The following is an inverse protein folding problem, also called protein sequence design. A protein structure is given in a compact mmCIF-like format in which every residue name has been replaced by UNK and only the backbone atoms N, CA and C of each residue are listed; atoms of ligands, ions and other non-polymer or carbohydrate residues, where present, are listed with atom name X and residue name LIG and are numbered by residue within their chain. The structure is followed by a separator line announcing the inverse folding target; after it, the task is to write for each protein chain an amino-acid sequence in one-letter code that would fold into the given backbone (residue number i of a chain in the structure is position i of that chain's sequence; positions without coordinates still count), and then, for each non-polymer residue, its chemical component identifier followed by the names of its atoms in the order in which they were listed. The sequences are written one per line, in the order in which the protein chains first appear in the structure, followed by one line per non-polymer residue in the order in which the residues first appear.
data_IF_824609625991
#
_entry.id   IF_824609625991
#
_cell.length_a   1.000
_cell.length_b   1.000
_cell.length_c   1.000
_cell.angle_alpha   90.00
_cell.angle_beta   90.00
_cell.angle_gamma   90.00
#
_symmetry.space_group_name_H-M   'P 1'
#
loop_
_entity.id
_entity.type
_entity.pdbx_description
1 polymer ?
#
# COMPACT_ATOMS: atom_id res chain seq x y z
N UNK A 1 -13.93 -31.68 11.30
CA UNK A 1 -12.62 -32.89 10.82
C UNK A 1 -13.45 -33.31 9.64
N UNK A 2 -12.67 -33.38 8.74
CA UNK A 2 -12.92 -33.04 7.23
C UNK A 2 -11.41 -32.08 6.29
N UNK A 3 -10.27 -33.41 6.50
CA UNK A 3 -8.87 -32.91 6.00
C UNK A 3 -9.12 -32.66 4.79
N UNK A 4 -9.30 -31.29 4.37
CA UNK A 4 -8.97 -31.07 2.65
C UNK A 4 -7.61 -31.08 2.17
N UNK A 5 -6.96 -31.72 1.38
CA UNK A 5 -6.01 -32.20 1.19
C UNK A 5 -5.41 -30.74 -0.17
N UNK A 6 -4.12 -30.09 0.10
CA UNK A 6 -3.54 -29.28 -0.78
C UNK A 6 -2.91 -29.91 -2.15
N UNK A 7 -3.52 -29.77 -3.06
CA UNK A 7 -2.73 -29.94 -4.27
C UNK A 7 -2.58 -29.58 -5.44
N UNK A 8 -1.67 -28.70 -5.69
CA UNK A 8 -0.95 -28.19 -7.10
C UNK A 8 -0.49 -29.54 -7.85
N UNK A 9 -0.89 -30.39 -9.06
CA UNK A 9 -0.11 -31.06 -9.37
C UNK A 9 -0.67 -31.85 -10.19
N UNK A 10 -0.51 -31.77 -11.79
CA UNK A 10 -0.92 -32.16 -12.90
C UNK A 10 -2.27 -32.17 -14.08
N UNK A 11 -2.10 -31.52 -14.92
CA UNK A 11 -2.60 -31.46 -16.37
C UNK A 11 -2.01 -31.36 -17.24
N UNK A 12 -1.10 -32.02 -17.96
CA UNK A 12 0.05 -32.14 -18.85
C UNK A 12 -0.30 -33.75 -19.52
N UNK A 13 -1.14 -33.70 -20.55
CA UNK A 13 -1.00 -35.17 -21.29
C UNK A 13 -2.49 -35.67 -21.54
N UNK A 14 -3.30 -35.77 -22.58
CA UNK A 14 -3.62 -36.87 -23.70
C UNK A 14 -4.81 -36.32 -24.83
N UNK A 15 -4.55 -35.59 -25.54
CA UNK A 15 -4.77 -36.92 -26.58
C UNK A 15 -3.96 -36.60 -28.60
N UNK A 16 -3.01 -37.16 -28.79
CA UNK A 16 -2.69 -37.28 -30.42
C UNK A 16 -4.18 -38.21 -30.84
N UNK A 17 -4.94 -38.18 -31.88
CA UNK A 17 -4.08 -37.79 -33.32
C UNK A 17 -5.11 -38.08 -34.56
N UNK A 18 -4.57 -37.56 -35.90
CA UNK A 18 -4.68 -38.01 -37.09
C UNK A 18 -4.50 -37.45 -37.98
N UNK A 19 -3.00 -37.87 -38.59
CA UNK A 19 -1.94 -37.09 -40.01
C UNK A 19 -2.73 -37.99 -40.76
N UNK A 20 -2.63 -37.39 -42.37
CA UNK A 20 -1.15 -36.61 -43.14
C UNK A 20 -2.06 -36.09 -44.46
N UNK A 21 -0.98 -35.83 -45.42
CA UNK A 21 -0.06 -34.01 -45.59
C UNK A 21 -0.15 -33.57 -47.09
N UNK A 22 0.20 -32.20 -46.62
CA UNK A 22 1.19 -31.92 -47.98
C UNK A 22 1.61 -30.60 -47.83
N UNK A 23 2.32 -30.24 -49.01
CA UNK A 23 3.82 -29.72 -48.81
C UNK A 23 3.96 -28.61 -48.06
N UNK A 24 4.80 -27.65 -47.95
CA UNK A 24 6.09 -26.70 -47.82
C UNK A 24 5.61 -25.31 -47.75
N UNK A 25 5.53 -24.37 -46.63
CA UNK A 25 5.99 -23.45 -46.88
C UNK A 25 6.37 -23.23 -45.04
N UNK A 26 7.73 -22.93 -44.58
CA UNK A 26 7.61 -22.78 -43.28
C UNK A 26 7.18 -20.98 -42.98
N UNK A 27 6.73 -20.28 -42.28
CA UNK A 27 7.07 -18.67 -41.89
C UNK A 27 7.96 -19.17 -40.22
N UNK A 28 8.44 -18.21 -40.47
CA UNK A 28 9.17 -18.10 -38.78
C UNK A 28 8.19 -17.70 -38.12
N UNK A 29 8.40 -18.60 -36.96
CA UNK A 29 6.89 -18.25 -36.24
C UNK A 29 7.89 -17.01 -35.07
N UNK A 30 7.31 -15.57 -35.63
CA UNK A 30 7.41 -14.04 -35.19
C UNK A 30 6.99 -14.83 -33.70
N UNK A 31 7.83 -14.52 -32.21
CA UNK A 31 6.87 -14.61 -31.16
C UNK A 31 6.41 -12.99 -30.90
N UNK A 32 5.00 -13.10 -31.45
CA UNK A 32 4.72 -11.73 -31.79
C UNK A 32 3.37 -12.00 -30.32
N UNK A 33 4.26 -10.70 -28.96
CA UNK A 33 3.16 -11.03 -28.36
C UNK A 33 2.00 -10.40 -28.56
N UNK A 34 0.52 -10.69 -28.62
CA UNK A 34 -0.61 -10.15 -29.27
C UNK A 34 -1.01 -9.88 -27.88
N UNK A 35 -0.97 -8.46 -27.39
CA UNK A 35 -1.73 -7.85 -25.70
C UNK A 35 -3.10 -6.89 -26.68
N UNK A 36 -4.33 -8.10 -25.86
CA UNK A 36 -5.35 -6.89 -26.13
C UNK A 36 -5.32 -6.08 -25.43
N UNK A 37 -5.29 -4.45 -26.21
CA UNK A 37 -5.75 -3.50 -25.16
C UNK A 37 -6.74 -3.18 -24.69
N UNK A 38 -7.32 -2.24 -23.77
CA UNK A 38 -8.48 -2.35 -23.53
C UNK A 38 -9.45 -1.38 -23.71
N UNK A 39 -8.48 -0.58 -24.54
CA UNK A 39 -9.04 0.83 -24.66
C UNK A 39 -8.61 1.22 -26.33
N UNK A 40 -10.33 1.05 -27.25
CA UNK A 40 -10.15 1.60 -28.86
C UNK A 40 -8.56 2.22 -29.15
N UNK A 41 -7.20 2.50 -28.95
CA UNK A 41 -6.17 3.60 -29.05
C UNK A 41 -6.05 3.37 -30.56
N UNK A 42 -5.74 4.54 -31.71
CA UNK A 42 -5.50 4.85 -32.80
C UNK A 42 -4.17 3.77 -33.22
N UNK A 43 -4.14 3.34 -34.25
CA UNK A 43 -2.74 2.41 -34.58
C UNK A 43 -1.62 3.11 -34.86
N UNK A 44 -1.94 4.12 -35.23
CA UNK A 44 -1.33 5.85 -35.25
C UNK A 44 -0.64 6.57 -34.24
N UNK A 45 -0.95 6.04 -33.03
CA UNK A 45 -1.01 6.70 -31.98
C UNK A 45 0.21 5.85 -31.27
N UNK A 46 1.57 6.23 -31.82
CA UNK A 46 2.60 5.11 -30.80
C UNK A 46 2.75 4.99 -29.12
N UNK A 47 2.37 6.60 -29.18
CA UNK A 47 2.39 6.97 -27.50
C UNK A 47 1.35 6.86 -27.19
N UNK A 48 0.44 7.04 -27.72
CA UNK A 48 -0.89 6.39 -27.04
C UNK A 48 -0.93 4.83 -27.03
N UNK A 49 -0.59 3.60 -27.57
CA UNK A 49 -0.37 2.49 -27.39
C UNK A 49 0.47 2.32 -26.56
N UNK A 50 1.61 3.23 -25.76
CA UNK A 50 2.73 2.67 -24.83
C UNK A 50 1.64 2.67 -23.56
N UNK A 51 0.88 4.00 -23.23
CA UNK A 51 0.01 3.77 -22.59
C UNK A 51 -1.26 3.14 -22.20
N UNK A 52 -1.30 2.58 -23.20
CA UNK A 52 -2.27 1.79 -23.59
C UNK A 52 -2.30 0.38 -23.22
N UNK A 53 -0.91 -0.17 -23.06
CA UNK A 53 0.24 -1.44 -22.76
C UNK A 53 0.44 -1.42 -21.52
N UNK A 54 0.89 -0.50 -20.67
CA UNK A 54 1.42 0.32 -19.50
C UNK A 54 -0.15 -0.01 -18.72
N UNK A 55 -0.87 0.94 -19.22
CA UNK A 55 -2.33 1.00 -18.08
C UNK A 55 -3.28 -0.57 -18.02
N UNK A 56 -2.66 -1.67 -19.12
CA UNK A 56 -3.30 -2.73 -19.26
C UNK A 56 -2.28 -4.02 -18.24
N UNK A 57 -1.13 -3.32 -18.09
CA UNK A 57 0.16 -4.03 -17.24
C UNK A 57 -0.37 -3.71 -15.95
N UNK A 58 -0.54 -2.38 -15.40
CA UNK A 58 -0.86 -1.88 -14.35
C UNK A 58 -2.06 -2.25 -13.67
N UNK A 59 -3.32 -2.96 -14.24
CA UNK A 59 -4.57 -3.45 -13.81
C UNK A 59 -4.97 -5.32 -14.23
N UNK A 60 -3.63 -5.73 -14.48
CA UNK A 60 -3.14 -6.75 -14.41
C UNK A 60 -2.83 -7.68 -13.08
N UNK A 61 -2.29 -9.05 -13.20
CA UNK A 61 -1.65 -9.61 -11.70
C UNK A 61 -0.09 -9.31 -11.67
N UNK A 62 0.26 -8.70 -12.63
CA UNK A 62 1.23 -7.90 -13.03
C UNK A 62 2.61 -8.98 -12.75
N UNK A 63 1.88 -10.58 -13.09
CA UNK A 63 3.12 -11.47 -13.12
C UNK A 63 4.19 -11.83 -14.04
N UNK A 64 3.58 -10.94 -15.30
CA UNK A 64 4.07 -11.25 -16.84
C UNK A 64 5.19 -10.43 -17.01
N UNK A 65 6.72 -10.99 -16.65
CA UNK A 65 7.66 -10.55 -17.35
C UNK A 65 7.51 -10.05 -18.64
N UNK A 66 7.09 -10.88 -19.93
CA UNK A 66 7.14 -10.70 -21.01
C UNK A 66 6.58 -9.29 -21.07
N UNK A 67 5.35 -9.18 -20.75
CA UNK A 67 4.58 -8.05 -20.98
C UNK A 67 5.33 -6.62 -20.60
N UNK A 68 5.96 -6.71 -19.64
CA UNK A 68 7.42 -5.56 -19.12
C UNK A 68 8.50 -5.21 -19.84
N UNK A 69 8.66 -6.34 -20.85
CA UNK A 69 10.10 -6.39 -21.87
C UNK A 69 9.68 -5.84 -22.89
N UNK A 70 8.40 -6.26 -23.75
CA UNK A 70 7.49 -5.62 -24.70
C UNK A 70 7.68 -4.07 -24.38
N UNK A 71 6.72 -3.60 -23.22
CA UNK A 71 6.77 -2.31 -22.68
C UNK A 71 8.25 -1.53 -23.05
N UNK A 72 9.31 -2.21 -22.59
CA UNK A 72 10.32 -1.66 -22.72
C UNK A 72 11.15 -1.70 -23.92
N UNK A 73 10.76 -2.53 -24.66
CA UNK A 73 11.15 -2.64 -26.32
C UNK A 73 10.50 -1.37 -26.84
N UNK A 74 9.15 -1.61 -26.93
CA UNK A 74 8.47 -0.30 -27.45
C UNK A 74 9.07 1.17 -27.00
N UNK A 75 9.61 1.23 -25.67
CA UNK A 75 9.86 2.67 -25.31
C UNK A 75 11.45 2.67 -25.91
N UNK A 76 12.15 1.61 -25.95
CA UNK A 76 13.04 1.71 -26.64
C UNK A 76 13.06 2.20 -28.62
N UNK A 77 12.26 1.72 -29.03
CA UNK A 77 11.39 1.66 -30.22
C UNK A 77 11.47 3.66 -30.53
N UNK A 78 10.61 4.11 -29.57
CA UNK A 78 10.17 5.06 -29.38
C UNK A 78 11.27 5.86 -29.47
N UNK A 79 12.25 5.83 -28.16
CA UNK A 79 13.36 6.31 -28.16
C UNK A 79 14.89 6.33 -29.52
N UNK A 80 14.78 5.26 -30.45
CA UNK A 80 15.49 5.21 -31.36
C UNK A 80 14.69 5.82 -32.89
N UNK A 81 13.20 6.49 -32.45
CA UNK A 81 12.49 7.19 -33.89
C UNK A 81 12.22 8.68 -33.12
N UNK A 82 13.36 9.18 -31.98
CA UNK A 82 13.16 10.09 -31.58
C UNK A 82 13.64 11.27 -32.33
N UNK A 83 13.06 12.44 -33.30
CA UNK A 83 14.07 13.38 -33.95
C UNK A 83 14.47 14.44 -32.86
N UNK A 84 15.31 15.04 -33.43
CA UNK A 84 15.73 16.34 -32.57
C UNK A 84 14.98 16.89 -31.96
N UNK A 85 13.89 17.77 -32.99
CA UNK A 85 13.23 18.50 -32.89
C UNK A 85 11.39 18.38 -31.97
N UNK A 86 11.92 16.75 -31.89
CA UNK A 86 10.48 16.27 -30.97
C UNK A 86 10.75 15.83 -29.69
N UNK A 87 10.67 16.27 -28.53
CA UNK A 87 11.26 16.04 -27.28
C UNK A 87 9.83 14.91 -26.47
N UNK A 88 10.18 13.69 -26.18
CA UNK A 88 9.33 13.06 -25.76
C UNK A 88 9.04 13.41 -24.68
N UNK A 89 7.48 12.92 -24.03
CA UNK A 89 6.51 13.98 -22.68
C UNK A 89 7.31 13.11 -21.70
N UNK A 90 6.86 13.59 -20.33
CA UNK A 90 7.45 13.46 -19.08
C UNK A 90 6.71 12.01 -18.68
N UNK A 91 5.52 11.28 -19.07
CA UNK A 91 4.84 10.03 -19.17
C UNK A 91 5.44 9.12 -19.62
N UNK A 92 6.33 9.44 -21.03
CA UNK A 92 7.07 8.40 -21.61
C UNK A 92 8.29 7.80 -20.69
N UNK A 93 9.34 8.72 -20.20
CA UNK A 93 9.95 8.74 -19.25
C UNK A 93 9.52 8.06 -17.91
N UNK A 94 8.86 8.50 -17.31
CA UNK A 94 7.96 7.86 -16.33
C UNK A 94 7.65 6.06 -16.76
N UNK A 95 6.45 6.31 -17.65
CA UNK A 95 6.64 4.61 -18.06
C UNK A 95 7.47 3.64 -18.12
N UNK A 96 8.58 4.25 -18.88
CA UNK A 96 9.77 3.65 -18.69
C UNK A 96 10.74 3.08 -17.91
N UNK A 97 10.91 4.07 -16.85
CA UNK A 97 11.53 3.92 -15.85
C UNK A 97 10.70 3.14 -14.81
N UNK A 98 9.47 3.26 -14.51
CA UNK A 98 8.51 2.08 -14.13
C UNK A 98 8.70 0.43 -14.68
N UNK A 99 8.70 0.69 -16.13
CA UNK A 99 8.53 -0.66 -16.35
C UNK A 99 10.26 -1.02 -15.89
N UNK A 100 11.34 -0.63 -16.07
CA UNK A 100 12.64 -0.79 -15.51
C UNK A 100 12.65 -1.46 -14.48
N UNK A 101 12.02 -0.87 -13.43
CA UNK A 101 12.03 -1.14 -12.14
C UNK A 101 11.20 -2.38 -11.51
N UNK A 102 10.03 -2.66 -12.48
CA UNK A 102 9.19 -4.01 -12.52
C UNK A 102 9.78 -4.95 -12.85
N UNK A 103 11.03 -5.07 -13.58
CA UNK A 103 12.19 -6.08 -13.59
C UNK A 103 12.42 -6.56 -12.61
N UNK A 104 12.85 -6.22 -11.62
CA UNK A 104 13.26 -6.37 -9.81
C UNK A 104 12.46 -7.18 -9.39
N UNK A 105 11.32 -7.21 -9.57
CA UNK A 105 9.97 -8.64 -8.99
C UNK A 105 10.09 -9.49 -9.41
N UNK A 106 11.12 -9.95 -10.51
CA UNK A 106 11.14 -10.94 -11.17
C UNK A 106 12.49 -11.40 -11.49
N UNK A 107 13.81 -11.08 -10.52
CA UNK A 107 14.82 -11.01 -10.26
C UNK A 107 15.30 -11.21 -8.64
N UNK A 108 14.38 -11.46 -8.07
CA UNK A 108 13.91 -10.92 -7.32
C UNK A 108 15.53 -11.67 -5.93
N UNK A 109 15.41 -12.83 -6.28
CA UNK A 109 16.70 -14.03 -5.46
C UNK A 109 18.47 -13.50 -6.36
N UNK A 110 18.71 -12.82 -7.74
CA UNK A 110 19.97 -11.78 -7.71
C UNK A 110 19.80 -10.50 -7.89
N UNK A 111 20.58 -9.75 -6.70
CA UNK A 111 20.46 -9.15 -5.75
C UNK A 111 21.17 -7.84 -6.97
N UNK A 112 22.48 -8.15 -7.74
CA UNK A 112 22.84 -7.67 -8.52
C UNK A 112 22.24 -6.97 -9.52
N UNK A 113 21.20 -8.48 -10.10
CA UNK A 113 20.36 -7.48 -11.22
C UNK A 113 19.26 -6.82 -10.76
N UNK A 114 18.93 -7.07 -9.52
CA UNK A 114 17.90 -6.08 -8.96
C UNK A 114 18.40 -4.39 -8.74
N UNK A 115 19.56 -4.02 -8.23
CA UNK A 115 20.18 -3.33 -8.21
C UNK A 115 20.63 -2.34 -9.59
N UNK A 116 20.94 -3.45 -10.43
CA UNK A 116 20.51 -2.96 -12.07
C UNK A 116 19.75 -2.72 -12.78
N UNK A 117 18.56 -3.16 -12.19
CA UNK A 117 17.16 -2.44 -12.87
C UNK A 117 17.04 -1.23 -12.30
N UNK A 118 16.84 -1.20 -10.74
CA UNK A 118 16.92 0.01 -10.16
C UNK A 118 17.74 1.01 -11.00
N UNK A 119 18.71 1.20 -10.88
CA UNK A 119 19.67 1.86 -11.42
C UNK A 119 19.83 2.48 -12.19
N UNK A 120 19.14 1.60 -13.53
CA UNK A 120 18.49 1.63 -15.23
C UNK A 120 17.25 2.65 -15.05
N UNK A 121 16.31 2.57 -13.68
CA UNK A 121 14.97 3.28 -13.91
C UNK A 121 15.49 4.72 -13.16
N UNK A 122 16.46 4.76 -12.54
CA UNK A 122 16.63 5.86 -11.52
C UNK A 122 17.48 6.97 -13.14
N UNK A 123 18.49 6.48 -13.20
CA UNK A 123 19.25 6.88 -14.60
C UNK A 123 17.86 7.62 -16.02
N UNK A 124 16.62 6.58 -16.36
CA UNK A 124 15.71 6.97 -17.07
C UNK A 124 14.82 8.43 -16.64
N UNK A 125 14.73 8.37 -15.27
CA UNK A 125 13.67 9.42 -14.46
C UNK A 125 14.96 10.62 -14.33
N UNK A 126 15.66 10.44 -13.92
CA UNK A 126 17.07 11.88 -13.96
C UNK A 126 17.59 12.45 -15.90
N UNK A 127 17.39 11.15 -16.43
CA UNK A 127 17.18 11.97 -17.79
C UNK A 127 16.21 12.51 -18.05
N UNK A 128 14.75 12.06 -17.65
CA UNK A 128 13.47 12.71 -17.80
C UNK A 128 13.99 14.33 -17.38
N UNK A 129 14.00 14.10 -15.74
CA UNK A 129 13.88 15.22 -15.16
C UNK A 129 14.78 16.99 -15.58
N UNK A 130 16.13 16.12 -16.56
CA UNK A 130 17.19 16.46 -16.94
C UNK A 130 16.75 17.67 -17.90
N UNK A 131 15.62 17.08 -18.87
CA UNK A 131 14.92 17.36 -20.26
C UNK A 131 13.81 18.62 -19.30
N UNK A 132 13.13 18.51 -18.03
CA UNK A 132 12.25 19.34 -18.12
C UNK A 132 12.74 20.60 -16.92
N UNK A 133 12.90 21.42 -17.44
CA UNK A 133 13.63 22.93 -16.86
C UNK A 133 12.87 22.97 -15.35
N UNK A 134 11.30 23.02 -15.02
CA UNK A 134 11.24 23.23 -14.12
C UNK A 134 10.64 21.82 -13.52
N UNK A 135 11.31 20.72 -13.67
CA UNK A 135 10.50 19.33 -12.97
C UNK A 135 9.48 19.02 -12.86
N UNK A 136 9.26 17.82 -13.83
CA UNK A 136 7.92 17.15 -13.85
C UNK A 136 7.80 16.44 -12.34
N UNK A 137 6.41 17.04 -12.26
CA UNK A 137 5.44 16.51 -11.16
C UNK A 137 5.34 14.61 -11.01
N UNK A 138 5.11 14.07 -12.75
CA UNK A 138 4.82 13.03 -12.77
C UNK A 138 6.12 12.40 -12.37
N UNK A 139 7.68 12.50 -12.76
CA UNK A 139 8.68 11.89 -13.19
C UNK A 139 9.07 12.07 -11.42
N UNK A 140 9.12 13.15 -11.21
CA UNK A 140 9.21 13.29 -9.31
C UNK A 140 8.01 11.83 -8.48
N UNK A 141 7.24 12.20 -8.56
CA UNK A 141 6.05 10.75 -8.52
C UNK A 141 7.04 9.08 -8.85
N UNK A 142 7.25 9.42 -9.91
CA UNK A 142 7.86 8.16 -10.58
C UNK A 142 9.16 7.56 -9.58
N UNK A 143 10.53 8.98 -9.40
CA UNK A 143 11.58 9.09 -8.68
C UNK A 143 11.22 8.26 -7.49
N UNK A 144 10.33 8.86 -6.50
CA UNK A 144 9.65 8.54 -5.18
C UNK A 144 9.65 7.01 -5.23
N UNK A 145 8.07 6.84 -5.98
CA UNK A 145 7.80 5.02 -6.03
C UNK A 145 9.11 4.16 -6.23
N UNK A 146 10.15 4.35 -7.47
CA UNK A 146 11.45 3.66 -7.81
C UNK A 146 12.11 3.46 -6.11
N UNK A 147 12.54 4.80 -5.69
CA UNK A 147 13.49 4.82 -4.73
C UNK A 147 12.56 3.91 -3.21
N UNK A 148 11.32 3.97 -3.20
CA UNK A 148 10.63 3.13 -2.01
C UNK A 148 10.48 1.75 -2.79
N UNK A 149 10.13 1.05 -3.67
CA UNK A 149 10.33 0.27 -4.10
C UNK A 149 11.71 -0.64 -3.91
N UNK A 150 12.58 0.24 -4.27
CA UNK A 150 14.23 -0.41 -4.35
C UNK A 150 14.36 -0.99 -2.95
N UNK A 151 13.71 0.02 -1.78
CA UNK A 151 14.56 -0.34 -0.46
C UNK A 151 13.97 -1.91 0.13
N UNK A 152 13.02 -2.38 0.22
CA UNK A 152 12.59 -3.62 0.72
C UNK A 152 13.10 -4.87 -0.32
N UNK A 153 13.09 -4.39 -2.03
CA UNK A 153 13.59 -5.91 -2.81
C UNK A 153 15.42 -5.98 -2.90
N UNK A 154 15.80 -4.66 -2.80
CA UNK A 154 17.46 -4.66 -3.39
C UNK A 154 17.98 -4.60 -1.25
N UNK A 155 17.52 -4.05 -0.48
CA UNK A 155 18.36 -3.65 0.64
C UNK A 155 17.43 -4.61 2.08
N UNK A 156 16.08 -4.38 2.37
CA UNK A 156 15.90 -5.19 3.65
C UNK A 156 15.47 -6.59 3.00
N UNK A 157 15.29 -6.80 1.86
CA UNK A 157 15.56 -8.71 1.48
C UNK A 157 16.92 -9.22 1.98
N UNK A 158 17.52 -8.72 1.77
CA UNK A 158 19.43 -8.91 2.50
C UNK A 158 19.76 -8.49 3.96
N UNK A 159 19.16 -8.55 4.68
CA UNK A 159 19.40 -8.34 6.00
C UNK A 159 19.03 -9.89 6.59
N UNK A 160 19.79 -10.05 7.79
CA UNK A 160 19.61 -11.06 8.93
C UNK A 160 19.73 -10.13 10.26
N UNK A 161 18.50 -10.66 11.65
CA UNK A 161 19.43 -10.20 12.75
C UNK A 161 20.24 -9.79 13.19
N UNK A 162 21.43 -10.44 12.51
CA UNK A 162 22.59 -9.70 13.12
C UNK A 162 23.34 -8.64 11.86
N UNK A 163 22.69 -8.29 11.22
CA UNK A 163 22.85 -7.29 9.96
C UNK A 163 23.49 -5.82 10.62
N UNK A 164 24.44 -5.63 10.13
CA UNK A 164 25.19 -3.79 10.46
C UNK A 164 25.41 -2.95 9.83
N UNK A 165 24.74 -1.74 9.77
CA UNK A 165 25.23 -0.54 8.85
C UNK A 165 27.00 -0.31 8.25
N UNK A 166 27.01 -0.61 7.40
CA UNK A 166 28.40 -0.46 6.39
C UNK A 166 28.58 0.76 6.73
N UNK A 167 29.81 0.98 6.54
CA UNK A 167 30.71 2.07 6.97
C UNK A 167 30.50 3.09 5.89
N UNK A 168 30.59 2.44 4.64
CA UNK A 168 30.66 3.19 2.78
C UNK A 168 29.22 3.23 2.18
N UNK A 169 28.45 3.01 2.85
CA UNK A 169 27.06 2.84 2.37
C UNK A 169 26.19 4.06 3.14
N UNK A 170 25.34 4.79 2.58
CA UNK A 170 23.94 5.17 2.96
C UNK A 170 22.91 4.51 4.26
N UNK A 171 22.17 4.67 4.91
CA UNK A 171 21.44 4.07 5.78
C UNK A 171 20.22 4.25 5.27
N UNK A 172 19.60 3.29 5.48
CA UNK A 172 18.27 3.14 5.10
C UNK A 172 17.58 3.71 5.22
N UNK A 173 17.38 4.95 6.35
CA UNK A 173 16.94 5.78 6.88
C UNK A 173 17.09 7.31 5.88
N UNK A 174 18.38 7.28 5.38
CA UNK A 174 18.64 8.25 4.14
C UNK A 174 18.30 7.96 3.19
N UNK A 175 17.98 6.55 2.74
CA UNK A 175 17.63 6.21 1.39
C UNK A 175 16.25 6.64 1.04
N UNK A 176 15.63 5.84 2.39
CA UNK A 176 14.23 6.75 2.84
C UNK A 176 13.93 7.83 2.55
N UNK A 177 14.70 8.99 3.11
CA UNK A 177 14.94 10.43 3.33
C UNK A 177 14.87 10.85 1.75
N UNK A 178 15.65 10.20 0.95
CA UNK A 178 15.69 10.49 -0.66
C UNK A 178 14.29 10.61 -1.09
N UNK A 179 13.85 9.52 -0.86
CA UNK A 179 12.60 8.97 -1.40
C UNK A 179 11.30 10.04 -1.31
N UNK A 180 11.31 10.34 0.37
CA UNK A 180 10.44 11.36 0.75
C UNK A 180 10.48 12.46 -0.02
N UNK A 181 11.69 12.96 -0.16
CA UNK A 181 11.98 14.49 -0.57
C UNK A 181 11.34 14.36 -2.13
N UNK A 182 11.72 13.47 -2.73
CA UNK A 182 11.33 13.81 -3.83
C UNK A 182 9.59 13.49 -4.06
N UNK A 183 9.14 12.68 -3.40
CA UNK A 183 7.59 12.88 -2.96
C UNK A 183 7.03 14.91 -2.80
N UNK A 184 7.91 15.09 -1.29
CA UNK A 184 7.31 16.01 -0.69
C UNK A 184 7.26 17.20 -2.01
N UNK A 185 8.65 17.10 -3.01
CA UNK A 185 9.14 17.94 -4.30
C UNK A 185 7.67 18.05 -5.54
N UNK A 186 7.15 16.87 -5.80
CA UNK A 186 6.04 16.65 -6.61
C UNK A 186 5.09 17.04 -5.94
N UNK A 187 4.39 17.04 -4.46
CA UNK A 187 3.72 17.67 -3.87
C UNK A 187 3.39 19.44 -3.73
N UNK A 188 4.27 19.52 -3.65
CA UNK A 188 4.35 21.22 -3.27
C UNK A 188 4.46 21.68 -4.71
N UNK A 189 4.75 20.96 -5.66
CA UNK A 189 5.13 22.15 -6.99
C UNK A 189 3.57 21.67 -7.73
N UNK A 190 2.71 20.33 -7.14
CA UNK A 190 1.27 19.87 -8.02
C UNK A 190 0.17 21.16 -7.06
N UNK A 191 0.56 21.61 -5.69
CA UNK A 191 0.05 22.66 -4.96
C UNK A 191 0.29 23.85 -5.89
N UNK A 192 1.43 24.16 -6.56
CA UNK A 192 2.44 25.57 -7.06
C UNK A 192 0.88 25.89 -8.18
N UNK A 193 1.30 24.32 -9.14
CA UNK A 193 0.78 24.59 -10.02
C UNK A 193 -1.11 24.33 -10.28
N UNK A 194 -1.58 24.05 -9.03
CA UNK A 194 -2.65 23.46 -8.98
C UNK A 194 -3.15 22.02 -10.02
N UNK A 195 -2.52 20.95 -9.89
CA UNK A 195 -2.25 20.03 -10.74
C UNK A 195 -2.88 19.03 -9.72
N UNK A 196 -3.86 19.30 -9.05
CA UNK A 196 -4.68 18.21 -8.18
C UNK A 196 -5.23 16.60 -9.19
N UNK A 197 -5.71 16.77 -10.18
CA UNK A 197 -5.45 15.43 -10.66
C UNK A 197 -4.66 14.22 -11.02
N UNK A 198 -3.62 14.70 -10.95
CA UNK A 198 -2.46 13.69 -10.22
C UNK A 198 -2.37 12.73 -9.21
N UNK A 199 -3.25 13.41 -7.80
CA UNK A 199 -3.68 12.46 -6.79
C UNK A 199 -4.95 11.88 -7.32
N UNK A 200 -4.50 10.34 -7.63
CA UNK A 200 -5.04 9.44 -8.66
C UNK A 200 -4.70 8.01 -8.17
N UNK A 201 -5.28 6.96 -8.14
CA UNK A 201 -4.76 5.71 -7.72
C UNK A 201 -3.42 4.99 -7.53
N UNK A 202 -2.69 5.47 -9.13
CA UNK A 202 -1.70 4.96 -9.42
C UNK A 202 -0.61 5.64 -8.80
N UNK A 203 -0.66 7.35 -7.86
CA UNK A 203 0.17 7.64 -6.95
C UNK A 203 -0.12 7.42 -6.04
N UNK A 204 -1.31 7.49 -5.35
CA UNK A 204 -1.56 6.51 -4.28
C UNK A 204 -0.92 5.47 -4.01
N UNK A 205 -0.32 4.90 -4.64
CA UNK A 205 0.55 3.16 -4.64
C UNK A 205 2.06 3.75 -3.67
N UNK A 206 2.23 4.90 -4.12
CA UNK A 206 3.65 5.79 -3.16
C UNK A 206 3.59 5.51 -1.93
N UNK A 207 2.59 6.10 -1.27
CA UNK A 207 1.86 6.09 0.29
C UNK A 207 1.69 4.81 0.64
N UNK A 208 1.18 3.60 -0.29
CA UNK A 208 1.15 2.18 0.04
C UNK A 208 2.17 1.55 0.17
N UNK A 209 3.08 1.87 -0.86
CA UNK A 209 4.41 0.91 -0.44
C UNK A 209 5.28 1.45 0.28
N UNK A 210 5.07 2.77 0.96
CA UNK A 210 5.65 3.34 2.58
C UNK A 210 5.55 2.48 3.53
N UNK A 211 3.60 2.38 3.51
CA UNK A 211 3.47 2.03 4.80
C UNK A 211 4.02 -0.14 4.67
N UNK A 212 3.57 -0.33 3.72
CA UNK A 212 4.20 -2.08 3.56
C UNK A 212 5.83 -2.20 4.01
N UNK A 213 6.37 -1.12 3.66
CA UNK A 213 7.70 -0.66 4.40
C UNK A 213 7.88 -0.22 5.81
N UNK A 214 7.10 -0.25 6.19
CA UNK A 214 7.13 0.54 7.82
C UNK A 214 6.91 -1.00 8.31
N UNK A 215 5.64 -1.73 7.50
CA UNK A 215 5.37 -3.12 8.36
C UNK A 215 6.07 -3.69 8.30
N UNK A 216 6.58 -4.20 7.04
CA UNK A 216 7.89 -4.57 6.89
C UNK A 216 9.07 -4.34 7.62
N UNK A 217 9.57 -3.39 8.42
CA UNK A 217 10.30 -3.16 9.53
C UNK A 217 9.85 -2.92 10.68
N UNK A 218 8.56 -3.30 11.14
CA UNK A 218 8.16 -3.02 12.39
C UNK A 218 8.06 -4.77 12.46
N UNK A 219 7.55 -5.34 11.59
CA UNK A 219 7.51 -7.02 11.73
C UNK A 219 9.15 -7.72 11.48
N UNK A 220 9.94 -6.78 10.87
CA UNK A 220 11.51 -7.60 10.50
C UNK A 220 11.68 -8.51 12.15
N UNK A 221 11.73 -9.89 10.98
CA UNK A 221 12.39 -11.05 12.26
C UNK A 221 11.43 -12.05 13.34
N UNK A 222 10.06 -11.32 13.40
CA UNK A 222 9.08 -11.52 14.34
C UNK A 222 8.72 -13.09 13.05
N UNK A 223 8.66 -14.14 14.05
CA UNK A 223 7.79 -15.43 13.15
C UNK A 223 6.34 -15.44 12.88
N UNK A 224 6.02 -14.64 11.41
CA UNK A 224 4.76 -14.86 11.67
C UNK A 224 4.20 -16.35 11.28
N UNK A 225 3.47 -16.69 12.39
CA UNK A 225 2.53 -17.85 12.50
C UNK A 225 1.25 -17.59 11.28
N UNK A 226 1.92 -18.29 10.30
CA UNK A 226 0.74 -18.40 8.69
C UNK A 226 -0.14 -19.67 9.38
N UNK A 227 -1.26 -19.29 10.20
CA UNK A 227 -1.92 -20.56 9.81
C UNK A 227 -2.67 -20.34 11.19
N UNK A 228 -4.61 -19.76 11.33
CA UNK A 228 -5.24 -19.75 12.32
C UNK A 228 -5.26 -21.02 12.56
N UNK A 229 -4.86 -21.12 14.45
CA UNK A 229 -4.79 -21.82 15.33
C UNK A 229 -5.04 -20.59 16.30
N UNK A 230 -5.90 -20.04 16.35
CA UNK A 230 -6.29 -19.48 17.84
C UNK A 230 -6.33 -19.99 19.10
N UNK A 231 -5.36 -20.92 19.73
CA UNK A 231 -5.58 -21.89 20.71
C UNK A 231 -4.44 -22.13 21.83
N UNK A 232 -2.87 -21.49 20.93
CA UNK A 232 -1.86 -21.43 22.21
C UNK A 232 -1.26 -19.69 23.41
N UNK A 233 -2.75 -19.61 24.17
CA UNK A 233 -2.40 -18.45 25.00
C UNK A 233 -1.06 -18.76 25.48
N UNK A 234 0.05 -18.97 24.83
CA UNK A 234 1.35 -19.51 25.79
C UNK A 234 2.50 -19.53 24.63
N UNK A 235 3.19 -18.18 24.55
CA UNK A 235 4.62 -17.37 24.80
C UNK A 235 4.11 -16.38 24.00
N UNK A 236 4.54 -15.19 25.03
CA UNK A 236 4.70 -13.47 24.54
C UNK A 236 5.97 -13.90 23.64
N UNK A 237 6.15 -14.31 22.54
CA UNK A 237 7.58 -14.20 21.85
C UNK A 237 7.83 -13.00 21.96
N UNK A 238 8.68 -12.42 22.70
CA UNK A 238 9.19 -11.35 22.70
C UNK A 238 9.85 -11.28 21.57
N UNK A 239 9.40 -9.99 20.93
CA UNK A 239 9.92 -9.48 18.89
C UNK A 239 11.56 -9.10 19.44
N UNK A 240 12.40 -9.75 18.69
CA UNK A 240 13.25 -9.77 19.03
C UNK A 240 14.04 -8.59 18.67
N UNK A 241 14.66 -7.84 19.63
CA UNK A 241 14.88 -6.20 19.39
C UNK A 241 16.06 -6.47 18.74
N UNK A 242 15.64 -5.62 17.67
CA UNK A 242 16.70 -5.29 17.12
C UNK A 242 18.30 -4.16 17.63
N UNK A 243 19.36 -4.38 17.05
CA UNK A 243 20.54 -3.62 18.08
C UNK A 243 20.68 -2.39 17.30
N UNK A 244 20.85 -1.04 18.01
CA UNK A 244 21.48 0.22 17.31
C UNK A 244 22.13 0.26 16.74
N UNK A 245 22.79 -1.16 16.56
CA UNK A 245 23.82 -1.57 15.05
C UNK A 245 22.80 -1.78 13.39
N UNK A 246 21.79 -2.13 13.71
CA UNK A 246 21.16 -3.03 13.03
C UNK A 246 20.48 -1.56 11.58
N UNK A 247 20.53 -1.87 10.23
CA UNK A 247 20.01 -0.58 9.42
C UNK A 247 18.79 -0.28 9.70
N UNK A 248 17.31 -1.46 9.91
CA UNK A 248 16.70 -1.19 10.30
C UNK A 248 16.42 -0.58 11.82
N UNK A 249 17.23 -0.24 12.52
CA UNK A 249 17.00 0.24 14.18
C UNK A 249 16.42 1.61 13.95
N UNK A 250 17.10 2.36 13.63
CA UNK A 250 16.71 4.35 13.22
C UNK A 250 15.22 4.15 12.60
N UNK A 251 15.20 3.10 11.67
CA UNK A 251 13.92 3.26 11.49
C UNK A 251 12.63 3.00 12.19
N UNK A 252 12.35 1.85 12.91
CA UNK A 252 11.84 1.00 13.91
C UNK A 252 11.28 1.68 14.91
N UNK A 253 12.76 2.57 15.73
CA UNK A 253 13.02 3.32 17.06
C UNK A 253 12.06 4.62 16.62
N UNK A 254 11.53 5.51 15.58
CA UNK A 254 11.19 6.63 15.75
C UNK A 254 9.82 6.70 14.93
N UNK A 255 8.90 7.03 15.27
CA UNK A 255 7.89 7.47 14.68
C UNK A 255 7.61 8.85 13.53
N UNK A 256 8.70 9.09 12.90
CA UNK A 256 9.19 9.96 12.06
C UNK A 256 8.22 9.99 11.09
N UNK A 257 8.26 8.00 10.27
CA UNK A 257 7.89 8.24 9.08
C UNK A 257 6.45 8.03 9.45
N UNK A 258 5.74 7.19 10.34
CA UNK A 258 4.79 7.16 10.41
C UNK A 258 3.73 8.56 10.44
N UNK A 259 4.21 9.26 11.23
CA UNK A 259 4.02 10.44 11.11
C UNK A 259 4.22 11.89 9.69
N UNK A 260 5.15 11.06 8.86
CA UNK A 260 4.79 11.44 7.93
C UNK A 260 4.38 11.45 6.62
N UNK A 261 4.03 9.82 7.03
CA UNK A 261 3.00 9.16 5.94
C UNK A 261 1.63 9.69 6.44
N UNK A 262 1.26 10.15 7.65
CA UNK A 262 -0.59 10.70 7.99
C UNK A 262 -0.54 12.08 7.13
N UNK A 263 0.88 12.91 7.46
CA UNK A 263 0.41 14.20 7.15
C UNK A 263 0.55 14.35 5.74
N UNK A 264 1.22 13.03 4.70
CA UNK A 264 0.74 13.16 3.31
C UNK A 264 -0.12 12.25 2.87
N UNK A 265 -1.00 11.73 3.57
CA UNK A 265 -2.11 10.61 3.56
C UNK A 265 -3.37 11.91 3.90
N UNK A 266 -3.02 12.73 4.73
CA UNK A 266 -4.02 13.43 4.79
C UNK A 266 -4.36 14.76 3.60
N UNK A 267 -2.75 15.53 3.26
CA UNK A 267 -2.78 16.02 2.43
C UNK A 267 -3.21 15.48 0.67
N UNK A 268 -2.82 14.01 0.37
CA UNK A 268 -3.53 13.46 -0.54
C UNK A 268 -5.07 13.97 -0.53
N UNK A 269 -5.46 13.01 1.08
CA UNK A 269 -7.29 14.00 0.95
C UNK A 269 -7.27 14.29 0.13
N UNK A 270 -6.86 15.98 1.13
CA UNK A 270 -7.39 17.15 0.60
C UNK A 270 -7.10 17.58 -0.94
N UNK A 271 -6.06 17.40 -1.59
CA UNK A 271 -5.95 17.44 -3.23
C UNK A 271 -6.95 16.86 -4.09
N UNK A 272 -7.13 15.28 -3.50
CA UNK A 272 -8.68 14.52 -4.16
C UNK A 272 -9.79 15.06 -4.20
N UNK A 273 -10.02 15.88 -2.89
CA UNK A 273 -11.33 16.67 -2.47
C UNK A 273 -11.02 18.07 -3.49
N UNK A 274 -10.36 18.48 -3.80
CA UNK A 274 -9.64 19.79 -4.55
C UNK A 274 -9.84 19.61 -6.08
N UNK A 275 -9.20 18.35 -6.79
CA UNK A 275 -9.61 17.76 -8.00
C UNK A 275 -11.34 17.89 -8.45
N UNK A 276 -11.71 17.12 -6.79
CA UNK A 276 -13.02 16.63 -6.90
C UNK A 276 -14.23 17.88 -7.34
N UNK A 277 -13.75 18.94 -6.39
CA UNK A 277 -14.73 20.19 -6.57
C UNK A 277 -14.48 20.94 -7.31
N UNK A 278 -13.64 20.98 -8.12
CA UNK A 278 -13.05 21.12 -9.70
C UNK A 278 -13.42 20.80 -10.82
N UNK A 279 -14.24 19.73 -10.94
CA UNK A 279 -14.86 19.08 -12.14
C UNK A 279 -16.55 18.73 -11.24
N UNK A 280 -17.65 19.27 -12.39
CA UNK A 280 -19.37 18.93 -11.76
C UNK A 280 -19.31 17.59 -11.73
N UNK A 281 -18.85 17.20 -10.41
CA UNK A 281 -18.79 15.42 -9.95
C UNK A 281 -19.89 14.83 -10.07
N UNK A 282 -20.30 14.06 -10.86
CA UNK A 282 -21.51 12.92 -10.69
C UNK A 282 -21.39 11.95 -9.77
N UNK A 283 -22.21 11.33 -9.42
CA UNK A 283 -22.52 10.65 -8.05
C UNK A 283 -21.26 9.13 -8.13
N UNK A 284 -21.07 8.94 -9.68
CA UNK A 284 -20.47 7.73 -10.01
C UNK A 284 -18.91 8.18 -10.64
N UNK A 285 -18.41 9.19 -9.86
CA UNK A 285 -16.23 9.93 -10.64
C UNK A 285 -15.64 8.99 -10.07
N UNK A 286 -14.55 8.44 -10.73
CA UNK A 286 -13.53 7.15 -9.94
C UNK A 286 -12.75 8.08 -8.70
N UNK A 287 -12.98 9.14 -8.29
CA UNK A 287 -12.15 9.67 -7.46
C UNK A 287 -13.38 9.34 -5.81
N UNK A 288 -14.48 8.51 -6.03
CA UNK A 288 -15.72 8.24 -4.74
C UNK A 288 -14.95 7.07 -4.02
N UNK A 289 -15.10 6.25 -5.20
CA UNK A 289 -13.80 4.78 -4.80
C UNK A 289 -12.42 5.06 -3.52
N UNK A 290 -11.84 6.41 -4.58
CA UNK A 290 -10.47 6.69 -4.11
C UNK A 290 -10.50 7.18 -2.62
N UNK A 291 -11.09 8.12 -2.52
CA UNK A 291 -11.42 8.74 -1.66
C UNK A 291 -11.69 7.71 -0.27
N UNK A 292 -12.75 7.34 -0.42
CA UNK A 292 -13.08 6.05 0.53
C UNK A 292 -11.97 5.70 0.89
N UNK A 293 -11.44 4.83 -0.06
CA UNK A 293 -10.18 4.07 0.27
C UNK A 293 -8.90 4.88 0.85
N UNK A 294 -8.62 6.10 0.71
CA UNK A 294 -7.84 7.06 1.44
C UNK A 294 -8.55 7.22 2.75
N UNK A 295 -10.05 7.55 3.01
CA UNK A 295 -10.68 7.08 4.48
C UNK A 295 -10.36 6.25 5.37
N UNK A 296 -10.65 5.31 4.46
CA UNK A 296 -10.04 3.85 5.35
C UNK A 296 -9.09 3.54 6.12
N UNK A 297 -7.83 3.91 5.43
CA UNK A 297 -6.48 4.19 5.65
C UNK A 297 -6.43 5.18 6.86
N UNK A 298 -6.58 6.34 6.81
CA UNK A 298 -6.59 7.37 7.56
C UNK A 298 -7.25 6.70 8.63
N UNK A 299 -8.20 6.02 8.82
CA UNK A 299 -9.09 5.35 10.05
C UNK A 299 -8.01 4.30 10.51
N UNK A 300 -8.01 3.56 9.54
CA UNK A 300 -7.01 2.43 10.22
C UNK A 300 -5.46 3.18 10.53
N UNK A 301 -5.23 3.63 10.42
CA UNK A 301 -4.04 4.54 11.32
C UNK A 301 -3.93 5.15 12.54
N UNK A 302 -5.25 5.49 12.76
CA UNK A 302 -5.48 6.32 13.86
C UNK A 302 -5.76 5.33 14.74
N UNK A 303 -6.22 3.67 14.28
CA UNK A 303 -6.43 2.57 15.18
C UNK A 303 -5.62 2.20 15.84
N UNK A 304 -4.71 2.12 14.95
CA UNK A 304 -3.29 1.47 15.11
C UNK A 304 -2.69 2.29 16.46
N UNK A 305 -2.12 3.75 15.95
CA UNK A 305 -1.70 4.64 16.86
C UNK A 305 -2.48 4.64 18.27
N UNK A 306 -4.10 3.68 18.22
CA UNK A 306 -4.54 4.54 19.49
C UNK A 306 -4.34 2.74 20.37
N UNK A 307 -3.27 1.87 20.17
CA UNK A 307 -3.11 0.61 21.03
C UNK A 307 -2.45 0.43 21.88
N UNK A 308 -1.63 1.21 21.50
CA UNK A 308 -0.46 1.75 23.38
C UNK A 308 -1.57 2.70 23.89
N UNK A 309 -2.01 3.47 23.89
CA UNK A 309 -3.12 3.97 24.83
C UNK A 309 -3.94 3.45 25.57
N UNK A 310 -4.47 2.69 24.63
CA UNK A 310 -5.65 1.50 24.44
C UNK A 310 -5.43 0.75 25.78
N UNK A 311 -3.79 -0.04 25.44
CA UNK A 311 -3.10 -0.84 26.53
C UNK A 311 -3.22 -0.60 27.86
N UNK A 312 -2.30 0.82 27.52
CA UNK A 312 -1.79 1.46 29.20
C UNK A 312 -3.43 1.79 29.87
N UNK A 313 -3.93 2.10 29.41
CA UNK A 313 -5.46 2.53 29.86
C UNK A 313 -6.06 1.35 30.46
N UNK A 314 -5.97 0.20 29.36
CA UNK A 314 -6.46 -1.45 30.38
C UNK A 314 -5.50 -2.24 31.25
N UNK A 315 -4.55 -1.95 31.04
CA UNK A 315 -4.12 -2.47 32.49
C UNK A 315 -3.97 -1.65 33.53
N UNK A 316 -3.79 -0.14 33.57
CA UNK A 316 -3.54 0.38 34.44
C UNK A 316 -4.65 0.71 34.74
N UNK A 317 -5.84 -0.08 34.99
CA UNK A 317 -7.31 0.33 35.25
C UNK A 317 -7.76 -1.12 36.02
N UNK A 318 -7.33 -2.69 34.74
CA UNK A 318 -8.15 -3.63 35.39
C UNK A 318 -6.94 -5.16 35.53
N UNK A 319 -5.81 -4.53 35.48
CA UNK A 319 -4.88 -5.54 35.74
C UNK A 319 -4.29 -5.71 36.89
N UNK A 320 -5.32 -6.86 37.88
CA UNK A 320 -4.49 -6.76 39.48
C UNK A 320 -2.78 -6.56 40.02
N UNK A 321 -1.90 -6.46 38.71
CA UNK A 321 -0.47 -6.78 38.72
C UNK A 321 -0.10 -5.84 38.65
N UNK A 322 -0.49 -4.30 38.21
CA UNK A 322 -0.10 -3.05 37.83
C UNK A 322 -1.14 -2.22 39.02
N UNK A 323 -1.59 -2.62 40.03
CA UNK A 323 -2.79 -1.86 40.51
C UNK A 323 -1.45 -0.69 41.56
N UNK A 324 -0.42 -0.25 41.76
CA UNK A 324 0.62 0.17 42.45
C UNK A 324 0.98 1.31 41.39
N UNK A 325 1.20 0.67 40.42
CA UNK A 325 2.10 1.42 39.21
C UNK A 325 1.01 2.55 39.14
N UNK A 326 1.63 3.96 38.68
CA UNK A 326 0.78 5.02 38.18
C UNK A 326 0.89 5.60 36.79
N UNK A 327 1.35 4.86 36.45
CA UNK A 327 2.53 5.48 34.73
C UNK A 327 3.23 3.84 33.94
N UNK A 328 2.71 3.66 32.71
CA UNK A 328 3.02 2.73 31.76
C UNK A 328 3.53 3.19 30.54
N UNK A 329 4.56 3.52 29.83
CA UNK A 329 4.80 3.88 28.38
C UNK A 329 4.68 5.22 28.39
N UNK A 330 5.31 5.88 29.71
CA UNK A 330 5.36 7.06 29.88
C UNK A 330 3.78 7.65 29.63
N UNK A 331 2.52 6.83 30.00
CA UNK A 331 1.25 7.55 30.38
C UNK A 331 0.92 7.18 31.75
N UNK A 332 0.44 7.97 32.14
CA UNK A 332 -1.27 7.52 33.35
C UNK A 332 -2.13 7.22 33.05
N UNK A 333 -3.11 7.11 33.56
CA UNK A 333 -4.37 6.05 33.43
C UNK A 333 -5.21 7.54 32.52
N UNK A 334 -5.00 8.02 33.31
CA UNK A 334 -5.86 9.40 32.76
C UNK A 334 -5.61 10.10 31.41
N UNK A 335 -4.15 10.35 30.65
CA UNK A 335 -3.43 10.49 29.93
C UNK A 335 -3.85 9.68 29.13
N UNK A 336 -3.70 8.55 29.02
CA UNK A 336 -4.04 6.99 28.20
C UNK A 336 -4.99 6.66 27.76
N UNK A 337 -6.03 7.17 28.04
CA UNK A 337 -8.07 7.34 28.58
C UNK A 337 -8.73 8.29 27.40
N UNK A 338 -7.31 9.27 27.84
CA UNK A 338 -7.60 10.48 27.14
C UNK A 338 -7.37 10.57 25.34
N UNK A 339 -5.70 10.49 25.32
CA UNK A 339 -5.68 10.01 24.11
C UNK A 339 -5.40 9.02 22.52
N UNK A 340 -6.21 7.69 23.59
CA UNK A 340 -6.92 6.51 22.67
C UNK A 340 -8.42 7.18 22.63
N UNK A 341 -9.23 7.88 23.45
CA UNK A 341 -10.76 8.40 22.92
C UNK A 341 -10.42 8.98 21.91
N UNK A 342 -8.96 10.62 21.34
CA UNK A 342 -9.15 11.37 20.74
C UNK A 342 -9.15 10.69 19.45
N UNK A 343 -7.84 9.63 19.59
CA UNK A 343 -7.19 9.03 18.10
C UNK A 343 -8.64 8.26 17.80
N UNK A 344 -9.46 7.33 18.77
CA UNK A 344 -10.50 6.40 18.22
C UNK A 344 -11.76 7.39 17.49
N UNK A 345 -11.91 8.62 18.10
CA UNK A 345 -12.80 9.22 18.07
C UNK A 345 -12.73 9.86 15.82
N UNK A 346 -11.47 9.89 16.17
CA UNK A 346 -10.51 10.49 14.88
C UNK A 346 -10.90 9.48 13.83
N UNK A 347 -10.39 8.13 13.97
CA UNK A 347 -10.74 7.07 13.41
C UNK A 347 -11.58 6.94 13.11
N UNK A 348 -13.19 6.22 13.34
CA UNK A 348 -14.24 6.42 13.64
C UNK A 348 -15.01 7.46 12.57
N UNK A 349 -13.96 9.07 12.65
CA UNK A 349 -14.38 10.48 11.81
C UNK A 349 -14.38 9.97 10.13
N UNK A 350 -13.01 9.27 9.98
CA UNK A 350 -12.91 8.91 8.68
C UNK A 350 -13.66 7.48 8.49
N UNK A 351 -13.24 6.29 9.20
CA UNK A 351 -14.31 5.12 8.76
C UNK A 351 -15.82 5.25 8.25
N UNK A 352 -16.24 6.36 9.00
CA UNK A 352 -17.57 6.55 8.63
C UNK A 352 -17.71 7.44 7.21
N UNK A 353 -16.81 8.13 6.67
CA UNK A 353 -16.56 8.73 5.61
C UNK A 353 -16.41 7.78 4.64
N UNK A 354 -15.59 6.86 4.73
CA UNK A 354 -14.78 5.67 4.25
C UNK A 354 -16.20 4.88 3.68
N UNK A 355 -17.10 4.98 4.25
CA UNK A 355 -18.42 3.53 3.84
C UNK A 355 -18.86 3.53 2.92
N UNK A 356 -18.84 2.26 2.22
CA UNK A 356 -19.64 1.74 0.77
C UNK A 356 -20.77 1.33 1.27
N UNK A 357 -22.14 1.71 0.07
CA UNK A 357 -23.19 0.92 0.32
C UNK A 357 -23.71 -0.34 0.21
N UNK A 358 -22.67 -0.73 -0.75
CA UNK A 358 -22.54 -2.33 -1.35
C UNK A 358 -21.53 -3.14 -0.58
N UNK A 359 -20.54 -2.95 0.35
CA UNK A 359 -19.71 -3.69 1.69
C UNK A 359 -20.07 -3.41 2.41
N UNK A 360 -21.03 -3.98 3.18
CA UNK A 360 -20.80 -4.26 4.98
C UNK A 360 -20.25 -4.05 5.39
N UNK A 361 -18.59 -4.86 5.20
CA UNK A 361 -17.49 -4.88 5.99
C UNK A 361 -17.08 -3.54 6.51
N UNK A 362 -17.17 -2.70 5.34
CA UNK A 362 -17.09 -0.90 5.76
C UNK A 362 -17.59 -0.63 7.00
N UNK A 363 -18.76 -0.76 7.10
CA UNK A 363 -19.62 -0.84 7.84
C UNK A 363 -19.64 -1.27 9.57
N UNK A 364 -18.84 -2.55 9.68
CA UNK A 364 -18.61 -3.08 10.72
C UNK A 364 -17.21 -2.52 11.32
N UNK A 365 -16.17 -2.35 10.02
CA UNK A 365 -15.25 -1.23 11.17
C UNK A 365 -15.73 -0.35 11.62
N UNK A 366 -16.49 0.70 11.43
CA UNK A 366 -17.24 1.62 12.17
C UNK A 366 -17.78 1.20 13.56
N UNK A 367 -18.10 0.14 13.56
CA UNK A 367 -18.71 -0.71 14.65
C UNK A 367 -17.73 -1.05 15.51
N UNK A 368 -17.22 -1.90 15.07
CA UNK A 368 -15.66 -2.30 15.81
C UNK A 368 -14.72 -0.84 16.95
N UNK A 369 -14.67 -0.27 16.05
CA UNK A 369 -14.17 1.24 16.57
C UNK A 369 -14.97 1.69 17.28
N UNK A 370 -16.19 1.74 17.47
CA UNK A 370 -16.97 2.54 18.62
C UNK A 370 -17.31 1.47 19.65
N UNK A 371 -17.12 0.22 19.27
CA UNK A 371 -16.87 -0.48 20.57
C UNK A 371 -15.94 -0.56 21.25
N UNK A 372 -14.57 0.00 21.12
CA UNK A 372 -13.52 0.23 21.47
C UNK A 372 -13.12 1.48 22.02
N UNK A 373 -14.08 2.59 21.31
CA UNK A 373 -14.56 3.64 21.96
C UNK A 373 -15.14 3.43 23.23
N UNK A 374 -16.41 2.00 23.39
CA UNK A 374 -17.10 2.47 24.63
C UNK A 374 -15.86 1.63 25.56
N UNK A 375 -15.15 0.79 25.28
CA UNK A 375 -14.20 0.07 26.56
C UNK A 375 -13.21 1.14 27.00
N UNK A 376 -13.38 2.29 26.82
CA UNK A 376 -12.43 3.20 27.13
C UNK A 376 -13.22 4.00 28.16
N UNK A 377 -14.82 4.35 28.16
CA UNK A 377 -15.53 5.16 29.07
C UNK A 377 -16.08 4.34 30.29
N UNK A 378 -16.24 4.82 31.52
CA UNK A 378 -16.43 4.58 32.48
C UNK A 378 -17.77 3.84 32.63
N UNK A 379 -17.41 2.00 33.13
CA UNK A 379 -18.52 1.41 33.39
C UNK A 379 -19.73 1.49 33.47
N UNK A 380 -20.79 1.35 33.14
CA UNK A 380 -22.46 1.77 32.90
C UNK A 380 -22.43 2.95 32.62
N UNK A 381 -21.76 4.24 31.85
CA UNK A 381 -21.70 5.15 31.71
C UNK A 381 -22.50 5.61 30.45
N UNK A 382 -23.27 7.05 30.15
CA UNK A 382 -24.46 7.18 29.43
C UNK A 382 -23.25 7.28 27.98
N UNK A 383 -22.32 7.41 28.03
CA UNK A 383 -20.94 7.63 26.99
C UNK A 383 -20.71 6.20 26.06
N UNK A 384 -20.45 5.15 26.98
CA UNK A 384 -20.26 4.04 27.05
C UNK A 384 -21.48 3.47 26.38
N UNK A 385 -22.66 3.46 26.85
CA UNK A 385 -24.05 2.87 26.43
C UNK A 385 -24.50 3.42 25.23
N UNK A 386 -24.22 4.47 24.95
CA UNK A 386 -24.17 5.82 23.55
C UNK A 386 -23.33 4.81 22.94
N UNK A 387 -22.09 4.43 22.74
CA UNK A 387 -21.26 3.78 21.61
C UNK A 387 -21.90 2.28 21.81
N UNK A 388 -21.87 1.58 22.22
CA UNK A 388 -22.01 0.14 21.97
C UNK A 388 -23.57 -0.07 21.54
N UNK A 389 -24.70 1.17 21.81
CA UNK A 389 -26.34 1.21 21.11
C UNK A 389 -25.68 1.48 19.74
N UNK A 390 -24.84 2.27 19.29
CA UNK A 390 -24.23 2.59 18.15
C UNK A 390 -23.88 1.42 17.12
N UNK A 391 -22.99 0.58 17.90
CA UNK A 391 -22.30 -0.67 17.23
C UNK A 391 -23.37 -1.59 16.91
N UNK A 392 -24.26 -1.76 17.98
CA UNK A 392 -25.48 -2.67 17.91
C UNK A 392 -26.16 -2.46 16.79
N UNK A 393 -26.61 -1.26 16.28
CA UNK A 393 -27.42 -0.73 15.22
C UNK A 393 -26.26 -0.94 14.14
N UNK A 394 -25.41 -0.66 13.79
CA UNK A 394 -24.42 -1.08 12.85
C UNK A 394 -24.29 -2.34 12.47
N UNK A 395 -23.72 -3.20 13.31
CA UNK A 395 -23.69 -4.55 12.96
C UNK A 395 -25.11 -5.31 12.92
N UNK A 396 -26.08 -5.20 13.51
CA UNK A 396 -27.59 -5.41 12.93
C UNK A 396 -28.04 -5.63 11.68
N UNK A 397 -27.74 -3.91 11.04
CA UNK A 397 -28.53 -3.90 9.76
C UNK A 397 -27.16 -4.54 9.04
N UNK A 398 -25.58 -4.62 8.92
CA UNK A 398 -25.03 -5.37 8.72
C UNK A 398 -24.82 -7.26 8.51
N UNK A 399 -25.55 -7.70 9.52
CA UNK A 399 -25.92 -9.23 9.79
C UNK A 399 -26.75 -9.57 9.13
N UNK A 400 -27.79 -8.53 8.56
CA UNK A 400 -29.49 -8.68 8.06
C UNK A 400 -28.93 -8.65 6.58
N UNK A 401 -27.89 -7.78 6.62
CA UNK A 401 -27.87 -7.67 4.66
C UNK A 401 -26.42 -8.81 4.34
N UNK A 402 -25.72 -9.45 4.80
CA UNK A 402 -24.87 -10.56 4.87
C UNK A 402 -25.66 -12.03 4.98
N UNK A 403 -26.54 -12.24 5.76
CA UNK A 403 -27.52 -12.98 6.00
C UNK A 403 -26.73 -13.80 6.70
N UNK A 404 -26.25 -13.22 8.22
CA UNK A 404 -25.68 -14.03 9.64
C UNK A 404 -24.05 -13.66 9.57
N UNK A 405 -23.51 -13.36 8.65
CA UNK A 405 -22.29 -13.57 8.59
C UNK A 405 -21.51 -12.93 9.73
N UNK A 406 -22.38 -12.12 10.51
CA UNK A 406 -21.48 -10.70 11.94
C UNK A 406 -22.42 -11.38 13.27
N UNK A 407 -22.95 -12.43 13.21
CA UNK A 407 -23.92 -12.78 14.30
C UNK A 407 -23.06 -13.39 16.00
N UNK A 408 -22.26 -13.58 15.44
CA UNK A 408 -21.11 -14.04 16.63
C UNK A 408 -20.27 -12.57 17.46
N UNK A 409 -20.26 -11.61 16.27
CA UNK A 409 -19.50 -10.09 16.79
C UNK A 409 -20.83 -9.56 17.78
N UNK A 410 -21.96 -9.94 16.68
CA UNK A 410 -23.16 -9.50 17.61
C UNK A 410 -23.35 -9.61 18.64
N UNK A 411 -23.84 -11.09 18.97
CA UNK A 411 -23.60 -11.98 20.42
C UNK A 411 -22.32 -11.50 21.39
N UNK A 412 -21.14 -11.29 21.13
CA UNK A 412 -20.18 -11.01 21.80
C UNK A 412 -20.56 -9.62 22.72
N UNK A 413 -20.56 -8.72 21.63
CA UNK A 413 -21.07 -7.05 22.24
C UNK A 413 -22.52 -7.43 23.35
N UNK A 414 -23.61 -8.20 22.70
CA UNK A 414 -24.79 -7.96 23.70
C UNK A 414 -24.46 -8.91 24.90
N UNK A 415 -23.01 -9.44 25.29
CA UNK A 415 -23.01 -10.47 26.80
C UNK A 415 -22.30 -9.97 26.78
N UNK A 416 -21.53 -8.66 26.66
CA UNK A 416 -20.40 -7.43 27.49
C UNK A 416 -21.37 -6.82 27.79
#
# INVERSE_FOLDING_TARGET
MAKRHLGLGKAAKAKKQKTEPDAEAQPQASNELTVELSEEIDANDELGQLKGLWNTYCNSEKDNELVVNGIIHECDRLLRNEKESSKLPDYFHSIYANSLAELANFHTTDNTKVKEFFDAALERVDLGLSHYEAGSIDLLFTKSRILIKRIPLQHISQLTLESKIAKEKPSLGQLLDEALQSYELAEKRADELKQYELFNQDNLEILEALDDVLDMVDNFGKEQLEGEDEDDEDEDDDAPELSESHPLYSIQNTDKYNQWWRDHILKFLENVDLASSNKAVQEDHALHPLRREICKRIGQSYLQESEIPSGVFTTLTYEDEYQDETELEGLTREQAQKIAQELIQTAIKYLEEAQDKEDPESWVHVAEALISLGNLYELDSDEQEASYKKAEAILNKANNVTNGQYEEVLENLLQS
#
